data_IF_375373414684
#
_entry.id   IF_375373414684
#
_cell.length_a   1.000
_cell.length_b   1.000
_cell.length_c   1.000
_cell.angle_alpha   90.00
_cell.angle_beta   90.00
_cell.angle_gamma   90.00
#
_symmetry.space_group_name_H-M   'P 1'
#
loop_
_entity.id
_entity.type
_entity.pdbx_description
1 polymer ?
#
# COMPACT_ATOMS: atom_id res chain seq x y z
N UNK A 1 4.71 20.16 14.96
CA UNK A 1 3.78 19.53 14.12
C UNK A 1 3.24 18.12 14.17
N UNK A 2 2.35 18.14 13.35
CA UNK A 2 1.60 17.10 13.37
C UNK A 2 2.29 15.89 12.63
N UNK A 3 2.52 14.92 13.33
CA UNK A 3 3.20 13.62 12.57
C UNK A 3 2.23 13.09 11.03
N UNK A 4 2.44 12.97 10.15
CA UNK A 4 1.80 12.49 9.04
C UNK A 4 1.01 10.94 9.18
N UNK A 5 -0.33 10.72 9.29
CA UNK A 5 -0.62 9.18 9.33
C UNK A 5 -1.21 8.76 8.42
N UNK A 6 -1.00 7.48 7.93
CA UNK A 6 -1.69 6.76 6.87
C UNK A 6 -2.31 5.63 7.40
N UNK A 7 -3.07 5.14 6.83
CA UNK A 7 -3.54 3.59 7.12
C UNK A 7 -3.70 2.70 5.61
N UNK A 8 -3.46 1.59 5.55
CA UNK A 8 -3.62 0.66 4.41
C UNK A 8 -3.78 -0.67 5.23
N UNK A 9 -4.03 -1.35 3.84
CA UNK A 9 -4.68 -2.77 4.17
C UNK A 9 -3.81 -3.61 3.24
N UNK A 10 -3.07 -4.94 4.03
CA UNK A 10 -2.47 -5.98 3.17
C UNK A 10 -3.31 -7.25 3.16
N UNK A 11 -3.43 -7.20 1.87
CA UNK A 11 -4.56 -8.27 1.24
C UNK A 11 -3.76 -9.64 1.27
N UNK A 12 -4.21 -10.68 1.69
CA UNK A 12 -2.95 -11.98 1.12
C UNK A 12 -3.95 -13.00 1.41
N UNK A 13 -3.63 -14.03 0.07
CA UNK A 13 -4.28 -15.46 -0.03
C UNK A 13 -3.28 -16.31 0.68
N UNK A 14 -3.87 -17.09 0.08
CA UNK A 14 -3.05 -18.61 0.42
C UNK A 14 -2.84 -19.84 -0.69
N UNK A 15 -2.84 -19.95 -1.64
CA UNK A 15 -2.92 -20.79 -2.36
C UNK A 15 -1.75 -20.73 -3.28
N UNK A 16 -0.51 -21.97 -3.15
CA UNK A 16 -0.40 -23.10 -1.87
C UNK A 16 0.30 -22.51 -0.92
N UNK A 17 0.98 -21.32 -0.80
CA UNK A 17 1.49 -20.57 0.03
C UNK A 17 1.17 -19.20 0.23
N UNK A 18 1.56 -18.51 1.47
CA UNK A 18 0.81 -16.97 1.69
C UNK A 18 1.37 -16.37 0.42
N UNK A 19 0.61 -15.53 -0.11
CA UNK A 19 0.86 -14.41 -1.41
C UNK A 19 0.26 -13.41 -0.64
N UNK A 20 0.89 -11.94 -1.00
CA UNK A 20 0.60 -10.66 -0.17
C UNK A 20 0.27 -9.62 -1.69
N UNK A 21 -0.72 -8.72 -1.96
CA UNK A 21 -0.98 -7.61 -3.19
C UNK A 21 -0.06 -6.58 -2.50
N UNK A 22 0.57 -6.15 -3.18
CA UNK A 22 1.29 -4.70 -3.31
C UNK A 22 1.38 -4.21 -4.43
N UNK A 23 1.67 -2.64 -4.27
CA UNK A 23 1.38 -1.80 -5.39
C UNK A 23 2.74 -1.02 -5.84
N UNK A 24 3.02 -1.11 -7.17
CA UNK A 24 3.94 -0.47 -7.36
C UNK A 24 3.93 1.13 -7.27
N UNK A 25 4.94 1.85 -6.23
CA UNK A 25 4.57 3.35 -6.52
C UNK A 25 4.54 3.93 -7.91
N UNK A 26 3.86 4.85 -8.26
CA UNK A 26 3.82 5.68 -9.23
C UNK A 26 4.75 6.66 -9.46
N UNK A 27 4.75 7.20 -10.47
CA UNK A 27 5.34 8.56 -10.58
C UNK A 27 6.58 8.72 -11.62
N UNK A 28 7.47 10.08 -11.58
CA UNK A 28 8.69 9.97 -12.34
C UNK A 28 9.86 9.18 -11.08
N UNK A 29 9.33 9.26 -9.90
CA UNK A 29 11.08 9.22 -8.96
C UNK A 29 10.92 7.64 -9.39
N UNK A 30 9.86 6.79 -9.31
CA UNK A 30 9.81 5.38 -9.06
C UNK A 30 10.02 4.27 -10.64
N UNK A 31 9.36 4.88 -11.27
CA UNK A 31 9.67 4.02 -12.80
C UNK A 31 10.21 3.13 -12.98
N UNK A 32 11.55 3.37 -12.81
CA UNK A 32 12.31 2.61 -13.16
C UNK A 32 13.21 1.50 -11.88
N UNK A 33 12.40 1.73 -10.73
CA UNK A 33 12.96 1.24 -9.41
C UNK A 33 11.66 -0.01 -9.35
N UNK A 34 12.22 -1.14 -8.70
CA UNK A 34 11.63 -2.35 -7.93
C UNK A 34 11.76 -2.74 -6.93
N UNK A 35 13.32 -3.26 -6.12
CA UNK A 35 12.61 -3.41 -5.04
C UNK A 35 13.06 -1.97 -4.21
N UNK A 36 12.59 -2.02 -2.82
CA UNK A 36 12.41 -1.22 -2.29
C UNK A 36 11.11 0.12 -2.78
N UNK A 37 10.50 -0.58 -3.57
CA UNK A 37 9.56 0.72 -4.59
C UNK A 37 7.88 0.33 -4.76
N UNK A 38 7.64 -1.34 -3.66
CA UNK A 38 6.50 -1.40 -3.45
C UNK A 38 5.65 -0.92 -2.07
N UNK A 39 4.73 -1.04 -2.16
CA UNK A 39 3.93 -0.58 -0.63
C UNK A 39 2.62 -1.45 -0.56
N UNK A 40 2.24 -1.45 0.28
CA UNK A 40 0.84 -2.07 0.81
C UNK A 40 -0.14 -1.11 0.42
N UNK A 41 -1.25 -1.13 -0.48
CA UNK A 41 -2.16 -0.07 -0.40
C UNK A 41 -2.24 0.96 0.69
N UNK A 42 -2.32 2.26 0.64
CA UNK A 42 -2.32 3.03 1.67
C UNK A 42 -2.50 4.32 1.57
N UNK A 43 -2.93 5.43 2.51
CA UNK A 43 -2.99 6.41 2.43
C UNK A 43 -3.21 7.30 3.24
N UNK A 44 -3.34 8.89 3.42
CA UNK A 44 -3.21 9.77 4.51
C UNK A 44 -4.60 10.09 4.90
N UNK A 45 -4.83 10.22 6.22
CA UNK A 45 -5.70 10.19 7.14
C UNK A 45 -6.18 11.56 7.74
N UNK A 46 -6.88 12.33 8.14
CA UNK A 46 -6.80 13.03 9.14
C UNK A 46 -7.57 12.76 10.23
N UNK A 47 -8.17 14.07 10.97
CA UNK A 47 -9.25 13.37 12.41
C UNK A 47 -10.27 13.18 12.11
N UNK A 48 -11.04 13.37 11.04
CA UNK A 48 -12.28 13.11 10.49
C UNK A 48 -12.43 11.72 10.64
N UNK A 49 -11.61 10.85 10.59
CA UNK A 49 -11.95 9.51 10.45
C UNK A 49 -10.85 8.46 11.21
N UNK A 50 -11.73 7.02 11.46
CA UNK A 50 -10.39 6.21 11.90
C UNK A 50 -9.55 6.19 11.49
N UNK A 51 -8.74 5.12 11.46
CA UNK A 51 -7.72 5.08 10.96
C UNK A 51 -8.11 3.31 10.10
N UNK A 52 -9.40 2.45 10.63
CA UNK A 52 -9.63 1.65 9.81
C UNK A 52 -10.36 1.74 8.71
N UNK A 53 -11.22 2.70 8.98
CA UNK A 53 -12.15 3.63 7.66
C UNK A 53 -10.97 4.07 7.08
N UNK A 54 -10.16 4.75 7.28
CA UNK A 54 -9.38 5.37 5.98
C UNK A 54 -8.29 4.34 5.34
N UNK A 55 -8.25 3.10 5.84
CA UNK A 55 -7.41 2.19 5.55
C UNK A 55 -8.64 1.67 3.89
N UNK A 56 -9.56 1.21 4.35
CA UNK A 56 -10.68 0.88 3.81
C UNK A 56 -10.84 1.69 2.63
N UNK A 57 -10.81 3.03 2.57
CA UNK A 57 -11.53 3.69 1.57
C UNK A 57 -10.34 3.96 1.09
N UNK A 58 -8.90 4.28 1.65
CA UNK A 58 -7.57 4.35 0.30
C UNK A 58 -7.48 3.09 -0.27
N UNK A 59 -7.62 1.78 0.20
CA UNK A 59 -7.64 0.54 -0.52
C UNK A 59 -8.61 0.79 -2.02
N UNK A 60 -9.55 1.54 -1.98
CA UNK A 60 -10.58 1.50 -2.86
C UNK A 60 -10.05 2.57 -3.93
N UNK A 61 -9.76 4.10 -3.60
CA UNK A 61 -9.08 4.82 -3.78
C UNK A 61 -7.82 4.41 -4.67
N UNK A 62 -6.56 3.64 -4.00
CA UNK A 62 -5.41 3.26 -4.32
C UNK A 62 -5.29 2.31 -5.99
N UNK A 63 -6.66 1.67 -5.68
CA UNK A 63 -6.94 0.34 -6.54
C UNK A 63 -8.06 0.71 -7.46
N UNK A 64 -8.65 1.60 -7.44
CA UNK A 64 -10.20 1.34 -7.97
C UNK A 64 -11.10 0.07 -8.32
N UNK A 65 -10.93 -0.77 -6.94
CA UNK A 65 -11.20 -2.37 -6.80
C UNK A 65 -12.36 -1.98 -5.16
N UNK A 66 -13.42 -2.37 -5.33
CA UNK A 66 -14.05 -2.49 -3.69
C UNK A 66 -12.97 -3.52 -2.95
N UNK A 67 -13.29 -3.00 -1.73
CA UNK A 67 -12.51 -3.96 -0.91
C UNK A 67 -13.34 -4.99 -0.61
N UNK A 68 -12.72 -6.43 -0.75
CA UNK A 68 -13.59 -7.40 -0.29
C UNK A 68 -14.39 -7.64 0.91
N UNK A 69 -15.07 -8.27 1.03
CA UNK A 69 -15.39 -8.72 2.25
C UNK A 69 -14.90 -9.28 3.29
N UNK A 70 -14.80 -9.46 4.41
CA UNK A 70 -13.66 -10.29 5.59
C UNK A 70 -13.34 -9.13 6.62
N UNK A 71 -12.78 -9.86 7.76
CA UNK A 71 -12.63 -9.11 9.31
C UNK A 71 -11.09 -8.61 8.85
N UNK A 72 -10.99 -7.33 9.42
CA UNK A 72 -9.69 -6.99 9.33
C UNK A 72 -9.27 -7.18 10.54
N UNK A 73 -7.68 -7.38 9.80
CA UNK A 73 -7.22 -8.03 11.69
C UNK A 73 -5.56 -7.21 11.99
N UNK A 74 -5.73 -6.63 13.24
CA UNK A 74 -4.64 -5.49 13.36
C UNK A 74 -2.80 -5.75 13.26
N UNK A 75 -2.47 -5.60 12.08
CA UNK A 75 -0.89 -5.95 12.02
C UNK A 75 0.15 -4.40 12.65
N UNK A 76 -1.25 -3.35 13.43
CA UNK A 76 -0.10 -2.00 14.12
C UNK A 76 0.40 -1.51 13.42
N UNK A 77 1.33 -0.57 14.01
CA UNK A 77 1.60 0.40 13.44
C UNK A 77 3.63 0.12 12.82
N UNK A 78 3.49 0.91 12.48
CA UNK A 78 4.90 1.22 11.51
C UNK A 78 5.66 2.57 11.54
N UNK A 79 7.34 3.03 11.67
CA UNK A 79 7.24 4.04 11.34
C UNK A 79 7.99 4.10 10.09
N UNK A 80 8.06 5.16 9.11
CA UNK A 80 8.54 4.89 7.94
C UNK A 80 9.40 5.98 7.91
N UNK A 81 10.55 6.31 6.78
CA UNK A 81 11.23 7.49 6.83
C UNK A 81 10.38 8.62 6.89
N UNK A 82 11.52 9.99 7.33
CA UNK A 82 10.58 11.00 7.46
C UNK A 82 9.36 10.71 8.80
N UNK A 83 9.17 10.21 9.11
CA UNK A 83 8.69 10.32 10.79
C UNK A 83 7.18 10.03 10.15
N UNK A 84 6.88 9.35 9.37
CA UNK A 84 5.23 9.00 8.43
C UNK A 84 5.42 7.70 9.37
N UNK A 85 3.99 7.46 10.15
CA UNK A 85 3.16 6.45 11.15
C UNK A 85 1.93 5.79 10.02
N UNK A 86 2.85 4.56 9.99
CA UNK A 86 1.31 3.13 9.19
C UNK A 86 0.87 2.47 9.70
N UNK A 87 -0.40 3.11 9.95
CA UNK A 87 -1.54 1.88 10.90
C UNK A 87 -1.80 0.86 9.78
N UNK A 88 -1.99 -0.54 9.85
CA UNK A 88 -2.22 -1.20 8.59
C UNK A 88 -3.11 -2.40 9.44
N UNK A 89 -3.57 -3.12 8.11
CA UNK A 89 -4.47 -4.47 8.70
C UNK A 89 -4.85 -5.20 7.69
N UNK A 90 -4.68 -7.16 8.34
CA UNK A 90 -4.65 -7.99 7.21
C UNK A 90 -5.82 -8.24 7.05
N UNK A 91 -5.95 -8.47 5.58
CA UNK A 91 -7.71 -9.13 5.30
C UNK A 91 -6.80 -9.93 4.03
N UNK A 92 -7.61 -11.46 4.20
CA UNK A 92 -7.66 -12.42 4.07
C UNK A 92 -8.77 -12.41 2.68
N UNK A 93 -8.10 -12.42 1.60
CA UNK A 93 -8.92 -12.56 0.04
C UNK A 93 -8.22 -12.67 -0.84
N UNK A 94 -9.25 -13.01 -1.97
CA UNK A 94 -8.42 -12.48 -3.40
C UNK A 94 -9.59 -11.75 -4.03
N UNK A 95 -8.56 -11.31 -4.95
CA UNK A 95 -8.66 -10.18 -5.54
C UNK A 95 -8.18 -9.90 -6.94
N UNK A 96 -9.58 -9.50 -7.86
CA UNK A 96 -9.59 -9.49 -9.13
C UNK A 96 -8.61 -8.37 -9.67
N UNK A 97 -6.97 -8.32 -10.12
CA UNK A 97 -6.44 -7.47 -10.25
C UNK A 97 -6.66 -6.61 -11.85
N UNK A 98 -7.49 -7.75 -12.89
CA UNK A 98 -7.85 -6.79 -14.13
C UNK A 98 -8.51 -5.62 -14.18
N UNK A 99 -9.03 -5.37 -12.78
CA UNK A 99 -10.32 -4.21 -12.77
C UNK A 99 -9.06 -3.08 -11.79
N UNK A 100 -8.13 -3.35 -11.63
CA UNK A 100 -7.06 -2.42 -11.19
C UNK A 100 -7.38 -0.92 -12.19
N UNK A 101 -7.31 0.03 -11.37
CA UNK A 101 -7.53 1.55 -11.80
C UNK A 101 -7.24 2.57 -11.10
N UNK A 102 -6.22 2.97 -10.83
CA UNK A 102 -5.56 3.72 -10.09
C UNK A 102 -5.80 5.04 -9.75
N UNK A 103 -6.06 5.79 -8.73
CA UNK A 103 -5.95 7.30 -8.39
C UNK A 103 -5.13 7.75 -9.00
N UNK A 104 -4.73 9.14 -9.05
CA UNK A 104 -3.58 9.97 -9.28
C UNK A 104 -3.60 10.90 -8.67
N UNK A 105 -2.23 11.58 -8.99
CA UNK A 105 -1.91 12.87 -8.52
C UNK A 105 -1.22 13.62 -8.97
N UNK A 106 -0.63 15.09 -8.93
CA UNK A 106 -0.07 15.74 -9.69
C UNK A 106 1.10 16.33 -8.97
N UNK A 107 1.99 16.66 -10.07
CA UNK A 107 3.15 17.46 -9.61
C UNK A 107 3.68 17.63 -10.82
N UNK A 108 4.74 19.28 -10.19
CA UNK A 108 5.34 20.11 -10.82
C UNK A 108 6.74 18.98 -11.65
N UNK A 109 6.76 18.19 -13.49
CA UNK A 109 7.15 18.00 -13.64
C UNK A 109 7.84 17.79 -15.28
N UNK A 110 8.83 18.48 -15.41
CA UNK A 110 9.97 18.36 -14.96
C UNK A 110 10.49 19.34 -13.43
N UNK A 111 11.18 19.08 -12.74
CA UNK A 111 11.34 20.08 -11.72
C UNK A 111 12.13 21.35 -12.48
N UNK A 112 11.13 22.43 -11.74
CA UNK A 112 11.46 24.04 -11.86
C UNK A 112 10.91 24.38 -13.46
N UNK A 113 9.84 22.99 -14.18
CA UNK A 113 9.52 23.01 -15.33
C UNK A 113 7.96 24.22 -15.68
N UNK A 114 7.23 24.25 -14.30
CA UNK A 114 6.14 25.24 -14.24
C UNK A 114 5.18 24.35 -15.02
N UNK A 115 5.45 23.02 -15.41
CA UNK A 115 4.34 22.14 -16.06
C UNK A 115 4.23 21.34 -14.51
N UNK A 116 2.78 21.27 -14.60
CA UNK A 116 2.00 19.82 -13.58
C UNK A 116 1.95 18.88 -14.54
N UNK A 117 2.32 17.47 -14.23
CA UNK A 117 1.50 16.58 -14.69
C UNK A 117 1.15 15.54 -13.84
N UNK A 118 -0.05 14.69 -14.28
CA UNK A 118 -0.89 13.70 -13.22
C UNK A 118 0.02 12.33 -13.87
N UNK A 119 0.19 11.73 -12.53
CA UNK A 119 1.02 10.83 -12.30
C UNK A 119 -0.19 9.19 -11.54
N UNK A 120 -0.41 7.70 -11.69
CA UNK A 120 -1.06 7.20 -10.78
C UNK A 120 -0.41 6.99 -9.79
N UNK A 121 -1.17 6.88 -8.78
CA UNK A 121 -0.31 7.12 -7.40
C UNK A 121 -0.11 4.95 -7.56
N UNK A 122 -0.30 4.51 -7.35
CA UNK A 122 0.20 3.23 -7.71
C UNK A 122 0.38 2.81 -9.48
N UNK A 123 1.03 2.60 -10.10
CA UNK A 123 0.97 2.08 -11.54
C UNK A 123 1.05 0.65 -12.31
N UNK A 124 0.69 -0.18 -11.22
CA UNK A 124 0.53 -1.88 -11.23
C UNK A 124 0.23 -2.34 -9.90
N UNK A 125 0.03 -3.36 -10.24
CA UNK A 125 0.05 -4.36 -8.74
C UNK A 125 0.18 -5.78 -9.13
N UNK A 126 0.92 -6.49 -7.99
CA UNK A 126 0.88 -7.50 -8.08
C UNK A 126 1.21 -8.71 -6.96
N UNK A 127 0.98 -10.13 -7.34
CA UNK A 127 0.50 -10.68 -6.07
C UNK A 127 2.18 -11.36 -5.68
N UNK A 128 2.64 -11.39 -4.73
CA UNK A 128 4.33 -11.72 -4.03
C UNK A 128 4.14 -12.75 -3.13
N UNK A 129 4.95 -13.67 -3.21
CA UNK A 129 4.97 -14.75 -1.78
C UNK A 129 5.67 -14.11 -0.92
N UNK A 130 5.55 -14.26 0.14
CA UNK A 130 6.11 -13.19 1.56
C UNK A 130 7.43 -13.28 1.26
N UNK A 131 8.70 -14.23 0.52
CA UNK A 131 9.99 -14.03 1.05
C UNK A 131 10.00 -12.92 -0.19
N UNK A 132 9.48 -13.11 -1.50
CA UNK A 132 9.71 -11.99 -2.44
C UNK A 132 9.37 -10.54 -2.14
N UNK A 133 8.41 -10.44 -1.33
CA UNK A 133 7.44 -8.98 -1.12
C UNK A 133 8.40 -8.64 -0.02
N UNK A 134 9.06 -9.02 0.82
CA UNK A 134 10.38 -8.81 1.41
C UNK A 134 11.32 -8.10 0.90
N UNK A 135 11.39 -8.14 0.20
CA UNK A 135 12.61 -7.51 -0.92
C UNK A 135 12.00 -5.84 -1.75
N UNK A 136 10.71 -6.12 -2.21
CA UNK A 136 9.67 -5.78 -2.86
C UNK A 136 9.58 -4.43 -2.21
N UNK A 137 8.95 -4.05 -0.79
CA UNK A 137 8.54 -3.31 -0.27
C UNK A 137 9.67 -2.55 0.47
N UNK A 138 9.04 -1.24 0.35
CA UNK A 138 9.47 -0.06 0.64
C UNK A 138 9.99 -0.56 2.65
N UNK A 139 11.30 -0.48 2.63
CA UNK A 139 12.06 -1.17 3.70
C UNK A 139 11.42 -1.12 5.44
N UNK A 140 10.85 -0.10 6.00
CA UNK A 140 9.98 -0.36 7.10
C UNK A 140 8.78 -1.30 7.02
N UNK A 141 8.46 -1.28 5.69
CA UNK A 141 6.75 -2.09 5.69
C UNK A 141 7.31 -4.01 5.84
N UNK A 142 8.15 -3.87 5.59
CA UNK A 142 8.94 -5.49 5.77
C UNK A 142 8.67 -5.94 7.53
N UNK A 143 8.49 -5.09 7.96
CA UNK A 143 8.45 -5.56 9.53
C UNK A 143 6.57 -6.27 9.26
N UNK A 144 5.98 -5.65 8.88
CA UNK A 144 4.16 -6.44 8.26
C UNK A 144 4.01 -7.19 7.70
N UNK A 145 4.90 -7.87 7.41
CA UNK A 145 5.50 -8.99 6.76
C UNK A 145 5.73 -10.12 7.82
N UNK A 146 6.25 -9.66 8.61
CA UNK A 146 6.89 -10.68 9.97
C UNK A 146 5.58 -10.63 10.75
N UNK A 147 4.85 -9.68 10.89
CA UNK A 147 3.67 -9.80 11.89
C UNK A 147 2.57 -10.17 11.07
N UNK A 148 2.61 -10.35 9.83
CA UNK A 148 1.77 -11.07 8.82
C UNK A 148 2.02 -12.78 9.28
N UNK A 149 3.24 -13.28 9.04
CA UNK A 149 3.50 -14.48 9.56
C UNK A 149 3.36 -15.43 10.44
N UNK A 150 3.25 -14.36 11.55
CA UNK A 150 2.92 -14.55 12.95
C UNK A 150 1.83 -14.82 12.88
N UNK A 151 0.87 -14.15 12.35
CA UNK A 151 -0.49 -13.78 12.78
C UNK A 151 -1.04 -15.47 11.52
N UNK A 152 -0.97 -15.80 11.02
CA UNK A 152 -0.92 -16.89 10.13
C UNK A 152 -0.50 -18.36 10.53
N UNK A 153 0.45 -18.62 11.81
CA UNK A 153 1.38 -19.21 12.37
C UNK A 153 -0.01 -20.03 13.72
#
# INVERSE_FOLDING_TARGET
MAVQRSAGILVYRHPPQPEVLLGHMGGPFWRRKDNGAWTIPKGEYGDSETPEDAARREFTEELGIPLPPGDLQPLGEIRQSGGKVVTAWALHADVDLSAFSPGTFEIEWPPRSGRRQSFPELDRVAWFDVATARSKVVKAQAVLLDRLVELLQ
#
